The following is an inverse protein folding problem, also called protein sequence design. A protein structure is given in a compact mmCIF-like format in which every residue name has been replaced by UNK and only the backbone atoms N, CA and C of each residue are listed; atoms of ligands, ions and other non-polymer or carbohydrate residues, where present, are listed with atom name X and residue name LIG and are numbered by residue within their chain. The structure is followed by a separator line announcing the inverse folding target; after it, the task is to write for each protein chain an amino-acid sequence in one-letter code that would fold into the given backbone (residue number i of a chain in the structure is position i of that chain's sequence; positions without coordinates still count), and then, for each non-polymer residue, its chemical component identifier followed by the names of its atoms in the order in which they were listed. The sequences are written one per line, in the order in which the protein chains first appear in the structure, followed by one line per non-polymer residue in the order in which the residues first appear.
data_IF_472733209723
#
_entry.id   IF_472733209723
#
_cell.length_a   1.000
_cell.length_b   1.000
_cell.length_c   1.000
_cell.angle_alpha   90.00
_cell.angle_beta   90.00
_cell.angle_gamma   90.00
#
_symmetry.space_group_name_H-M   'P 1'
#
loop_
_entity.id
_entity.type
_entity.pdbx_description
1 polymer ?
#
# COMPACT_ATOMS: atom_id res chain seq x y z
N UNK A 1 19.13 -10.24 -14.92
CA UNK A 1 19.34 -9.27 -14.90
C UNK A 1 18.81 -8.50 -16.43
N UNK A 2 17.54 -8.11 -16.99
CA UNK A 2 17.57 -7.80 -18.35
C UNK A 2 18.07 -6.56 -18.30
N UNK A 3 19.31 -6.07 -19.06
CA UNK A 3 19.84 -4.93 -19.42
C UNK A 3 19.47 -3.46 -20.22
N UNK A 4 18.07 -4.40 -21.01
CA UNK A 4 17.37 -3.58 -22.00
C UNK A 4 15.91 -2.82 -21.06
N UNK A 5 15.57 -3.27 -19.99
CA UNK A 5 14.78 -3.26 -19.08
C UNK A 5 15.07 -1.66 -18.73
N UNK A 6 14.65 -0.31 -19.07
CA UNK A 6 14.43 0.77 -17.85
C UNK A 6 13.55 1.27 -17.17
N UNK A 7 14.04 1.16 -16.14
CA UNK A 7 13.59 2.08 -14.58
C UNK A 7 12.25 2.44 -14.97
N UNK A 8 11.33 2.07 -14.43
CA UNK A 8 9.98 2.69 -14.62
C UNK A 8 9.87 4.03 -14.11
N UNK A 9 9.67 5.31 -15.03
CA UNK A 9 9.75 6.81 -14.95
C UNK A 9 8.54 6.97 -13.86
N UNK A 10 8.29 8.07 -13.16
CA UNK A 10 7.66 9.10 -12.48
C UNK A 10 6.71 9.51 -13.73
N UNK A 11 5.68 9.94 -13.53
CA UNK A 11 4.88 11.00 -14.99
C UNK A 11 5.34 12.58 -14.88
N UNK A 12 5.89 12.89 -15.79
CA UNK A 12 6.59 14.18 -15.58
C UNK A 12 5.80 15.41 -14.97
N UNK A 13 4.78 15.26 -14.66
CA UNK A 13 3.78 16.28 -14.02
C UNK A 13 3.92 16.03 -12.20
N UNK A 14 4.28 14.81 -11.97
CA UNK A 14 4.23 14.60 -10.73
C UNK A 14 6.09 14.25 -10.40
N UNK A 15 6.82 14.33 -11.18
CA UNK A 15 8.46 14.48 -11.11
C UNK A 15 8.37 16.21 -11.01
N UNK A 16 7.97 16.84 -11.65
CA UNK A 16 7.70 18.75 -11.74
C UNK A 16 7.30 18.71 -9.82
N UNK A 17 6.11 18.23 -9.43
CA UNK A 17 5.72 18.75 -8.26
C UNK A 17 6.52 18.49 -6.71
N UNK A 18 7.01 17.12 -6.95
CA UNK A 18 7.57 16.52 -6.25
C UNK A 18 9.46 17.86 -6.24
N UNK A 19 10.09 18.11 -7.32
CA UNK A 19 10.80 19.32 -7.07
C UNK A 19 10.59 20.35 -6.68
N UNK A 20 9.07 20.64 -6.77
CA UNK A 20 8.81 21.72 -5.96
C UNK A 20 8.39 21.64 -4.31
N UNK A 21 8.01 20.64 -3.98
CA UNK A 21 8.26 20.32 -2.27
C UNK A 21 9.48 20.02 -1.83
N UNK A 22 10.56 19.44 -2.70
CA UNK A 22 12.05 19.83 -2.35
C UNK A 22 12.04 18.57 -1.35
N UNK A 23 13.07 18.29 -0.55
CA UNK A 23 13.66 18.24 0.83
C UNK A 23 12.88 17.84 1.82
N UNK A 24 11.71 18.56 1.89
CA UNK A 24 10.53 18.37 3.12
C UNK A 24 9.82 17.22 2.83
N UNK A 25 9.69 16.90 4.61
CA UNK A 25 8.54 15.87 4.35
C UNK A 25 7.39 15.97 4.54
N UNK A 26 6.54 16.16 3.51
CA UNK A 26 5.08 16.41 3.01
C UNK A 26 4.36 15.26 2.83
N UNK A 27 3.87 14.05 3.76
CA UNK A 27 2.88 13.08 3.62
C UNK A 27 1.81 13.18 2.73
N UNK A 28 0.96 14.28 3.07
CA UNK A 28 -0.47 14.21 2.65
C UNK A 28 -0.09 14.55 1.38
N UNK A 29 0.47 15.19 0.64
CA UNK A 29 0.36 15.89 -0.92
C UNK A 29 1.29 14.85 -1.84
N UNK A 30 2.33 13.95 -0.95
CA UNK A 30 3.33 13.33 -1.77
C UNK A 30 2.46 12.15 -2.19
N UNK A 31 1.70 11.32 -0.90
CA UNK A 31 0.20 10.55 -0.85
C UNK A 31 -0.65 10.60 -2.23
N UNK A 32 -1.18 11.69 -2.32
CA UNK A 32 -2.15 12.43 -3.26
C UNK A 32 -1.62 12.35 -4.84
N UNK A 33 -0.04 12.52 -4.84
CA UNK A 33 0.77 12.26 -5.83
C UNK A 33 0.66 11.24 -6.45
N UNK A 34 1.06 10.50 -5.74
CA UNK A 34 1.23 9.02 -6.49
C UNK A 34 0.07 7.90 -6.27
N UNK A 35 -1.10 8.16 -5.48
CA UNK A 35 -2.79 7.91 -5.37
C UNK A 35 -2.84 7.01 -7.22
N UNK A 36 -3.42 8.30 -7.69
CA UNK A 36 -3.67 7.79 -9.06
C UNK A 36 -2.84 6.74 -9.92
N UNK A 37 -1.34 6.54 -9.58
CA UNK A 37 -0.82 5.37 -10.00
C UNK A 37 -0.78 3.98 -9.60
N UNK A 38 -1.72 3.99 -7.99
CA UNK A 38 -2.14 2.48 -7.60
C UNK A 38 -3.39 2.46 -7.78
N UNK A 39 -3.62 0.99 -8.23
CA UNK A 39 -4.63 0.04 -8.48
C UNK A 39 -5.37 0.31 -7.05
N UNK A 40 -7.05 0.34 -7.43
CA UNK A 40 -7.86 0.10 -6.33
C UNK A 40 -8.74 -0.65 -6.09
N UNK A 41 -9.38 -0.96 -5.12
CA UNK A 41 -11.08 -2.15 -4.82
C UNK A 41 -11.73 -1.86 -6.20
N UNK A 42 -12.10 -3.04 -6.73
CA UNK A 42 -11.58 -4.52 -6.34
C UNK A 42 -10.63 -4.88 -7.19
N UNK A 43 -9.42 -5.79 -6.57
CA UNK A 43 -8.14 -5.93 -6.76
C UNK A 43 -8.62 -7.39 -7.78
N UNK A 44 -8.00 -7.47 -8.99
CA UNK A 44 -7.82 -8.62 -10.28
C UNK A 44 -7.88 -10.00 -9.58
N UNK A 45 -6.60 -9.66 -9.11
CA UNK A 45 -5.61 -11.16 -8.10
C UNK A 45 -5.63 -11.50 -7.05
N UNK A 46 -6.24 -10.96 -6.09
CA UNK A 46 -6.27 -10.63 -4.98
C UNK A 46 -7.19 -10.86 -4.10
N UNK A 47 -8.03 -11.78 -3.05
CA UNK A 47 -9.11 -11.51 -2.07
C UNK A 47 -8.43 -10.77 -0.95
N UNK A 48 -9.75 -9.83 -0.23
CA UNK A 48 -9.39 -9.05 0.47
C UNK A 48 -10.39 -9.61 1.53
N UNK A 49 -10.13 -9.41 3.07
CA UNK A 49 -10.87 -9.62 3.73
C UNK A 49 -10.44 -8.90 5.12
N UNK A 50 -11.63 -7.79 5.05
CA UNK A 50 -11.10 -6.49 6.28
C UNK A 50 -11.80 -7.07 7.50
N UNK A 51 -11.01 -5.85 8.02
CA UNK A 51 -11.43 -5.40 9.53
C UNK A 51 -11.58 -7.43 10.52
N UNK A 52 -10.53 -8.01 10.24
CA UNK A 52 -9.99 -9.31 11.10
C UNK A 52 -9.39 -8.55 12.73
N UNK A 53 -10.70 -9.18 13.44
CA UNK A 53 -9.99 -8.12 14.94
C UNK A 53 -9.01 -9.81 15.49
N UNK A 54 -8.26 -9.37 16.11
CA UNK A 54 -6.90 -10.20 16.98
C UNK A 54 -6.79 -9.84 18.29
N UNK A 55 -7.75 -9.02 19.03
CA UNK A 55 -7.45 -8.55 20.41
C UNK A 55 -9.17 -8.12 20.64
N UNK A 56 -9.11 -7.43 22.29
CA UNK A 56 -10.42 -6.75 22.34
C UNK A 56 -10.48 -5.31 22.05
N UNK A 57 -9.66 -4.76 22.11
CA UNK A 57 -9.52 -2.97 21.06
C UNK A 57 -9.98 -2.96 20.16
N UNK A 58 -10.85 -2.01 19.82
CA UNK A 58 -11.99 -2.06 18.79
C UNK A 58 -10.58 -1.77 17.29
N UNK A 59 -9.52 -0.68 17.88
CA UNK A 59 -8.12 -0.65 17.04
C UNK A 59 -7.25 -2.00 16.73
N UNK A 60 -8.04 -3.38 17.50
CA UNK A 60 -6.86 -4.37 17.41
C UNK A 60 -7.68 -4.92 15.92
N UNK A 61 -7.41 -4.62 14.27
CA UNK A 61 -8.36 -5.44 13.55
C UNK A 61 -7.18 -5.78 12.32
N UNK A 62 -6.86 -6.15 11.45
CA UNK A 62 -5.98 -6.29 10.31
C UNK A 62 -6.67 -6.70 9.14
N UNK A 63 -6.27 -7.04 7.88
CA UNK A 63 -6.69 -6.86 6.91
C UNK A 63 -5.66 -8.11 6.44
N UNK A 64 -6.66 -9.29 5.68
CA UNK A 64 -5.86 -10.38 5.16
C UNK A 64 -5.86 -10.40 3.47
N UNK A 65 -4.98 -10.39 2.81
CA UNK A 65 -4.87 -10.58 1.17
C UNK A 65 -4.64 -11.58 0.65
N UNK A 66 -5.46 -12.38 0.10
CA UNK A 66 -5.54 -14.34 -0.15
C UNK A 66 -5.07 -13.93 -1.79
N UNK A 67 -4.39 -14.59 -2.60
CA UNK A 67 -4.37 -14.93 -3.62
C UNK A 67 -5.39 -15.49 -4.33
N UNK A 68 -6.04 -14.94 -5.39
CA UNK A 68 -7.33 -15.29 -5.65
C UNK A 68 -7.71 -16.60 -6.13
N UNK A 69 -5.99 -17.40 -6.54
CA UNK A 69 -6.24 -18.84 -7.33
C UNK A 69 -5.49 -19.48 -5.99
N UNK A 70 -5.09 -19.34 -4.93
CA UNK A 70 -4.70 -19.94 -3.95
C UNK A 70 -5.17 -21.24 -3.96
N UNK A 71 -3.76 -22.57 -3.79
CA UNK A 71 -4.59 -23.73 -3.20
C UNK A 71 -3.91 -24.14 -1.90
N UNK A 72 -4.21 -25.18 -1.54
CA UNK A 72 -3.84 -25.78 -0.14
C UNK A 72 -2.57 -25.72 0.28
N UNK A 73 -1.95 -25.44 -0.99
CA UNK A 73 -0.26 -25.71 -0.81
C UNK A 73 0.43 -24.83 0.61
N UNK A 74 1.16 -24.57 1.59
CA UNK A 74 1.56 -23.84 2.44
C UNK A 74 2.07 -22.72 1.82
N UNK A 75 2.35 -21.65 2.10
CA UNK A 75 2.68 -20.31 1.56
C UNK A 75 3.40 -19.25 2.40
N UNK A 76 4.59 -18.76 2.54
CA UNK A 76 4.91 -18.13 3.33
C UNK A 76 3.56 -16.94 3.69
N UNK A 77 3.92 -16.17 4.73
CA UNK A 77 3.07 -15.32 5.15
C UNK A 77 4.05 -13.79 5.37
N UNK A 78 3.49 -12.71 4.86
CA UNK A 78 4.29 -11.66 4.63
C UNK A 78 3.71 -10.82 5.88
N UNK A 79 4.03 -10.27 6.54
CA UNK A 79 3.30 -8.92 7.63
C UNK A 79 3.59 -8.05 7.85
N UNK A 80 2.73 -6.98 7.24
CA UNK A 80 2.79 -5.32 7.37
C UNK A 80 2.55 -4.61 8.24
N UNK A 81 3.45 -4.14 9.57
CA UNK A 81 2.65 -3.29 10.33
C UNK A 81 3.37 -1.60 10.07
N UNK A 82 1.79 -1.15 10.13
CA UNK A 82 1.94 0.37 9.67
C UNK A 82 2.73 1.21 10.68
N UNK A 83 3.21 2.28 10.27
CA UNK A 83 4.01 3.12 11.09
C UNK A 83 3.44 4.45 11.77
N UNK A 84 3.58 5.51 12.28
CA UNK A 84 2.92 6.26 13.36
C UNK A 84 3.63 6.48 14.88
N UNK A 85 4.22 5.47 15.35
CA UNK A 85 5.41 5.65 16.38
C UNK A 85 4.20 5.42 17.84
N UNK A 86 3.32 4.18 17.44
CA UNK A 86 2.40 3.85 18.31
C UNK A 86 1.81 4.86 19.23
N UNK A 87 1.58 6.06 18.05
CA UNK A 87 0.57 6.87 18.64
C UNK A 87 -0.46 7.64 17.37
N UNK A 88 -0.24 7.21 16.47
CA UNK A 88 -1.04 7.54 15.02
C UNK A 88 -1.09 6.61 13.83
N UNK A 89 -1.42 7.08 12.77
CA UNK A 89 -1.52 5.79 11.43
C UNK A 89 -2.33 4.69 12.17
N UNK A 90 -2.63 4.09 10.51
CA UNK A 90 -4.06 3.14 10.66
C UNK A 90 -3.05 2.06 9.35
N UNK A 91 -3.85 0.78 8.93
CA UNK A 91 -3.86 -0.52 8.32
C UNK A 91 -4.20 -0.11 6.91
N UNK A 92 -4.42 1.35 6.83
CA UNK A 92 -5.22 1.89 5.66
C UNK A 92 -5.65 3.11 5.97
N UNK A 93 -5.83 3.84 4.29
CA UNK A 93 -6.64 4.93 4.03
C UNK A 93 -6.93 5.05 3.19
N UNK A 94 -8.34 5.82 3.17
CA UNK A 94 -9.26 6.35 2.13
C UNK A 94 -8.87 6.80 1.56
N UNK A 95 -7.96 8.10 1.55
CA UNK A 95 -7.05 8.60 0.46
C UNK A 95 -5.92 8.41 -0.27
N UNK A 96 -5.58 6.97 0.03
CA UNK A 96 -4.43 6.60 -0.92
C UNK A 96 -4.21 4.76 -0.78
N UNK A 97 -4.04 4.42 -1.49
CA UNK A 97 -3.92 2.59 -1.65
C UNK A 97 -2.58 2.09 -1.35
N UNK A 98 -1.77 2.88 -0.95
CA UNK A 98 -0.01 2.50 -0.54
C UNK A 98 -0.07 1.60 0.08
N UNK A 99 -1.32 1.38 1.64
CA UNK A 99 -0.52 -0.22 2.37
C UNK A 99 -1.18 -0.94 1.37
N UNK A 100 -2.56 -1.27 0.94
CA UNK A 100 -2.96 -2.20 -0.07
C UNK A 100 -2.09 -2.50 -0.61
N UNK A 101 -1.04 -1.38 -1.54
CA UNK A 101 -0.60 -2.17 -2.86
C UNK A 101 0.71 -2.86 -2.22
N UNK A 102 1.50 -2.59 -1.23
CA UNK A 102 2.15 -3.29 -0.64
C UNK A 102 2.15 -4.69 -0.60
N UNK A 103 0.97 -5.21 -0.28
CA UNK A 103 0.52 -6.22 -0.14
C UNK A 103 -0.02 -6.97 -1.57
N UNK A 104 -0.32 -6.32 -2.53
CA UNK A 104 -0.64 -6.61 -4.20
C UNK A 104 0.45 -7.55 -5.05
#
# INVERSE_FOLDING_TARGET
MNPTRLPAQIPAAIAARLRQIGTVVETAETGALYAPLHPREPYANVHVIRDQAYGDDPRHLLDVFIPQHADDTPRPVFIFVHGGGFVAGNKRSDDSPFYDNLML
#
